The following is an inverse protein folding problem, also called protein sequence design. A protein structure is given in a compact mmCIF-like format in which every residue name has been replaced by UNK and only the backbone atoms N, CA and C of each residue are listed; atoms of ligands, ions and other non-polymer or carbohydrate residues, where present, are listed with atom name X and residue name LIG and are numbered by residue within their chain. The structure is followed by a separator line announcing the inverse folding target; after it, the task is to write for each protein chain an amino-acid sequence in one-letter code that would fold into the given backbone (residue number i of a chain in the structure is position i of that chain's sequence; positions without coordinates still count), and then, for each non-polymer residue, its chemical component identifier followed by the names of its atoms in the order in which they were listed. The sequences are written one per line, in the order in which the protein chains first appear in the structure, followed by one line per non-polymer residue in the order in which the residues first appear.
data_IF_641228235215
#
_entry.id   IF_641228235215
#
_cell.length_a   1.000
_cell.length_b   1.000
_cell.length_c   1.000
_cell.angle_alpha   90.00
_cell.angle_beta   90.00
_cell.angle_gamma   90.00
#
_symmetry.space_group_name_H-M   'P 1'
#
loop_
_entity.id
_entity.type
_entity.pdbx_description
1 polymer ?
#
# COMPACT_ATOMS: atom_id res chain seq x y z
N UNK A 1 -5.78 2.72 -18.32
CA UNK A 1 -6.44 1.67 -18.42
C UNK A 1 -7.32 1.14 -19.55
N UNK A 2 -7.02 -0.28 -19.83
CA UNK A 2 -8.39 -1.07 -20.48
C UNK A 2 -8.80 -0.81 -19.31
N UNK A 3 -10.38 -1.74 -20.11
CA UNK A 3 -11.29 -2.14 -19.19
C UNK A 3 -11.12 -2.88 -18.52
N UNK A 4 -10.46 -4.22 -18.56
CA UNK A 4 -10.04 -4.96 -17.68
C UNK A 4 -9.06 -4.74 -16.69
N UNK A 5 -8.64 -3.47 -17.06
CA UNK A 5 -7.51 -3.26 -15.70
C UNK A 5 -8.55 -2.19 -14.53
N UNK A 6 -9.38 -1.91 -15.02
CA UNK A 6 -10.29 -0.82 -14.20
C UNK A 6 -11.49 -1.89 -13.50
N UNK A 7 -11.47 -3.03 -13.98
CA UNK A 7 -12.65 -3.94 -13.21
C UNK A 7 -11.99 -4.94 -12.29
N UNK A 8 -10.64 -5.33 -12.74
CA UNK A 8 -9.80 -6.75 -12.18
C UNK A 8 -8.67 -5.99 -11.27
N UNK A 9 -8.83 -4.70 -11.40
CA UNK A 9 -7.25 -4.42 -10.20
C UNK A 9 -7.45 -3.27 -9.77
N UNK A 10 -7.11 -2.66 -8.45
CA UNK A 10 -7.51 -1.46 -7.54
C UNK A 10 -6.34 -0.39 -8.07
N UNK A 11 -6.11 -0.67 -9.82
CA UNK A 11 -5.27 0.61 -10.38
C UNK A 11 -3.48 0.19 -10.25
N UNK A 12 -3.41 1.88 -10.75
CA UNK A 12 -1.85 2.48 -10.26
C UNK A 12 -1.89 3.27 -9.39
N UNK A 13 0.12 3.74 -9.18
CA UNK A 13 -0.03 4.27 -8.24
C UNK A 13 -0.18 5.73 -8.62
N UNK A 14 -0.72 6.67 -8.27
CA UNK A 14 -0.85 8.34 -8.40
C UNK A 14 0.25 8.80 -8.20
N UNK A 15 0.22 9.91 -9.26
CA UNK A 15 1.75 10.78 -9.05
C UNK A 15 2.04 11.00 -7.68
N UNK A 16 3.26 11.18 -7.78
CA UNK A 16 4.36 11.35 -6.30
C UNK A 16 3.76 10.23 -5.35
N UNK A 17 3.36 9.40 -5.19
CA UNK A 17 2.70 7.83 -4.50
C UNK A 17 4.00 7.09 -5.31
N UNK A 18 4.61 6.80 -4.27
CA UNK A 18 5.37 5.41 -3.99
C UNK A 18 5.27 4.16 -3.74
N UNK A 19 5.67 2.67 -4.03
CA UNK A 19 5.14 1.90 -3.65
C UNK A 19 6.20 0.60 -3.84
N UNK A 20 6.16 0.20 -2.80
CA UNK A 20 7.08 -1.23 -2.66
C UNK A 20 6.50 -2.44 -2.15
N UNK A 21 7.13 -3.33 -2.22
CA UNK A 21 6.33 -4.28 -1.49
C UNK A 21 7.87 -5.17 -0.53
N UNK A 22 7.07 -5.38 0.42
CA UNK A 22 7.68 -6.41 1.96
C UNK A 22 8.18 -7.83 1.48
N UNK A 23 9.11 -8.10 2.43
CA UNK A 23 9.19 -9.55 2.21
C UNK A 23 8.07 -10.72 1.85
N UNK A 24 7.00 -10.31 2.66
CA UNK A 24 5.48 -11.13 2.82
C UNK A 24 4.52 -10.81 1.51
N UNK A 25 5.03 -9.42 0.98
CA UNK A 25 4.37 -8.77 -0.05
C UNK A 25 3.30 -7.99 0.21
N UNK A 26 3.68 -7.20 1.60
CA UNK A 26 2.96 -6.27 2.08
C UNK A 26 3.07 -4.89 0.84
N UNK A 27 2.26 -4.64 0.96
CA UNK A 27 1.80 -2.78 0.23
C UNK A 27 2.85 -2.22 0.79
N UNK A 28 3.16 -1.17 0.57
CA UNK A 28 4.14 -0.37 1.54
C UNK A 28 3.99 1.07 0.78
N UNK A 29 3.75 1.69 1.42
CA UNK A 29 3.34 3.63 0.58
C UNK A 29 4.21 4.29 0.64
N UNK A 30 4.32 5.12 0.58
CA UNK A 30 5.12 6.90 0.74
C UNK A 30 4.73 7.78 -0.66
N UNK A 31 3.79 8.97 -0.35
CA UNK A 31 3.44 9.86 -1.23
C UNK A 31 2.72 10.94 -0.16
N UNK A 32 2.17 12.35 -1.03
CA UNK A 32 1.32 12.73 -0.07
C UNK A 32 0.12 13.11 -0.25
N UNK A 33 -0.68 11.72 0.08
CA UNK A 33 -1.82 11.31 0.34
C UNK A 33 -1.75 10.36 1.28
N UNK A 34 -0.64 10.11 2.00
CA UNK A 34 -0.81 10.09 3.41
C UNK A 34 -1.35 11.06 4.23
N UNK A 35 -1.38 10.63 5.66
CA UNK A 35 -1.92 11.48 6.82
C UNK A 35 -0.62 11.29 7.55
N UNK A 36 -0.29 13.11 8.30
CA UNK A 36 0.78 13.62 9.13
C UNK A 36 1.40 11.78 10.36
N UNK A 37 0.48 11.07 10.23
CA UNK A 37 0.25 10.51 11.34
C UNK A 37 -1.15 10.14 12.24
N UNK A 38 -1.15 9.49 13.10
CA UNK A 38 -2.32 8.93 13.71
C UNK A 38 -2.12 10.17 15.80
N UNK A 39 -3.06 10.50 15.81
CA UNK A 39 -3.54 11.47 17.69
C UNK A 39 -3.21 10.67 17.92
N UNK A 40 -2.39 9.27 17.86
CA UNK A 40 -1.10 8.22 18.87
C UNK A 40 0.05 8.12 18.12
N UNK A 41 0.73 8.71 19.34
CA UNK A 41 2.00 8.40 18.66
C UNK A 41 3.19 7.14 18.87
N UNK A 42 2.34 5.87 19.72
CA UNK A 42 2.58 5.14 19.84
C UNK A 42 2.13 4.07 17.88
N UNK A 43 0.64 4.34 17.34
CA UNK A 43 0.50 3.73 16.47
C UNK A 43 1.08 4.64 14.96
N UNK A 44 1.43 6.18 15.71
CA UNK A 44 2.67 6.29 14.21
C UNK A 44 3.64 5.65 14.26
N UNK A 45 4.16 5.08 15.09
CA UNK A 45 5.65 4.68 15.19
C UNK A 45 5.29 3.33 14.63
N UNK A 46 4.16 2.46 14.58
CA UNK A 46 4.00 1.21 14.37
C UNK A 46 3.53 1.24 12.89
N UNK A 47 3.53 1.99 12.30
CA UNK A 47 2.56 2.47 11.22
C UNK A 47 3.55 2.70 10.08
N UNK A 48 4.80 3.96 10.67
CA UNK A 48 5.52 4.82 9.54
C UNK A 48 6.90 3.93 10.11
N UNK A 49 7.66 3.94 9.53
CA UNK A 49 9.22 3.54 9.48
C UNK A 49 9.83 4.42 9.51
N UNK A 50 11.30 4.60 9.97
CA UNK A 50 12.36 5.77 9.93
C UNK A 50 12.69 6.57 8.63
N UNK A 51 11.93 5.79 7.23
CA UNK A 51 12.39 5.95 5.79
C UNK A 51 11.21 6.71 5.56
N UNK A 52 10.18 6.84 6.35
CA UNK A 52 8.87 7.71 6.16
C UNK A 52 8.07 6.71 5.19
N UNK A 53 8.11 5.53 5.32
CA UNK A 53 7.40 4.47 4.72
C UNK A 53 6.12 4.04 5.62
N UNK A 54 5.12 3.92 4.87
CA UNK A 54 3.84 3.48 5.32
C UNK A 54 3.08 2.02 5.44
N UNK A 55 2.97 1.15 6.47
CA UNK A 55 3.10 -0.07 5.97
C UNK A 55 1.40 0.06 6.56
N UNK A 56 0.51 -0.70 5.29
CA UNK A 56 -0.99 -0.52 4.92
C UNK A 56 -1.55 -1.82 5.50
N UNK A 57 -0.61 -3.11 5.59
CA UNK A 57 -1.43 -4.37 6.62
C UNK A 57 -2.02 -5.02 4.76
N UNK A 58 -1.89 -4.12 4.18
CA UNK A 58 -2.58 -4.99 2.52
C UNK A 58 -1.62 -6.09 2.35
N UNK A 59 -1.45 -6.98 1.57
CA UNK A 59 -0.92 -7.97 1.01
C UNK A 59 -0.99 -7.56 -0.82
N UNK A 60 -0.41 -7.57 -1.58
CA UNK A 60 -0.79 -7.21 -2.79
C UNK A 60 1.00 -8.05 -3.88
N UNK A 61 -0.11 -7.73 -5.16
CA UNK A 61 0.73 -7.51 -6.48
C UNK A 61 0.83 -6.90 -7.31
N UNK A 62 1.69 -6.49 -8.16
CA UNK A 62 1.85 -5.24 -9.18
C UNK A 62 2.40 -6.32 -10.67
N UNK A 63 1.37 -5.75 -11.28
CA UNK A 63 1.45 -6.66 -12.90
C UNK A 63 2.34 -5.84 -13.32
N UNK A 64 2.65 -6.42 -14.72
CA UNK A 64 3.62 -6.44 -15.38
C UNK A 64 3.56 -4.63 -16.26
N UNK A 65 2.10 -4.06 -16.27
CA UNK A 65 1.70 -2.85 -16.80
C UNK A 65 1.77 -1.89 -15.76
N UNK A 66 2.04 -2.36 -14.55
CA UNK A 66 2.05 -1.36 -13.07
C UNK A 66 0.83 -1.46 -12.28
N UNK A 67 -0.64 -2.29 -12.88
CA UNK A 67 -1.39 -2.17 -11.92
C UNK A 67 -1.80 -3.22 -10.51
N UNK A 68 -1.98 -2.55 -9.47
CA UNK A 68 -1.79 -3.20 -8.45
C UNK A 68 -2.94 -3.87 -8.24
N UNK A 69 -3.02 -5.47 -7.46
CA UNK A 69 -4.44 -5.72 -6.71
C UNK A 69 -3.83 -6.34 -5.39
N UNK A 70 -4.67 -5.73 -4.48
CA UNK A 70 -4.97 -6.39 -3.62
C UNK A 70 -5.32 -7.80 -3.19
N UNK A 71 -4.72 -8.79 -2.44
CA UNK A 71 -4.72 -10.26 -2.78
C UNK A 71 -5.09 -10.46 -0.89
N UNK A 72 -4.59 -10.13 0.21
CA UNK A 72 -4.70 -10.48 1.16
C UNK A 72 -5.18 -9.28 2.75
N UNK A 73 -4.97 -9.76 3.54
CA UNK A 73 -4.67 -8.76 5.11
C UNK A 73 -3.76 -9.64 5.77
N UNK A 74 -2.89 -8.66 6.42
CA UNK A 74 -1.83 -9.15 7.27
C UNK A 74 -2.67 -9.57 8.52
N UNK A 75 -3.36 -8.75 9.02
CA UNK A 75 -4.13 -8.89 10.77
C UNK A 75 -5.27 -9.38 10.16
N UNK A 76 -5.75 -9.98 9.56
CA UNK A 76 -7.29 -10.67 9.07
C UNK A 76 -7.23 -12.22 9.86
N UNK A 77 -8.25 -11.84 10.78
CA UNK A 77 -8.33 -13.22 11.91
C UNK A 77 -10.15 -13.41 11.85
N UNK A 78 -10.43 -14.32 10.51
CA UNK A 78 -12.13 -14.33 10.94
C UNK A 78 -12.67 -15.84 11.61
#
# INVERSE_FOLDING_TARGET
ASEDKRLYTDGDARPGVEIRFGPDGEIISRGPDLCLGYTDDELTASAFDEDGWYHTGDIGVLDDDGYLTITDRKADVI
#
